data_IF_976373115406
#
_entry.id   IF_976373115406
#
_cell.length_a   1.000
_cell.length_b   1.000
_cell.length_c   1.000
_cell.angle_alpha   90.00
_cell.angle_beta   90.00
_cell.angle_gamma   90.00
#
_symmetry.space_group_name_H-M   'P 1'
#
loop_
_entity.id
_entity.type
_entity.pdbx_description
1 polymer ?
#
# COMPACT_ATOMS: atom_id res chain seq x y z
N UNK A 1 -2.51 -47.30 -10.14
CA UNK A 1 -1.74 -46.69 -9.60
C UNK A 1 -0.73 -45.42 -10.35
N UNK A 2 0.39 -45.89 -11.66
CA UNK A 2 0.57 -44.31 -12.43
C UNK A 2 0.40 -43.18 -12.53
N UNK A 3 -1.03 -43.82 -13.06
CA UNK A 3 -2.15 -42.24 -13.27
C UNK A 3 -2.52 -41.96 -11.70
N UNK A 4 -2.84 -42.24 -10.85
CA UNK A 4 -2.97 -41.29 -9.77
C UNK A 4 -1.71 -40.60 -9.22
N UNK A 5 -0.86 -41.22 -9.31
CA UNK A 5 0.69 -40.56 -8.78
C UNK A 5 0.72 -38.92 -9.89
N UNK A 6 0.91 -39.46 -10.77
CA UNK A 6 0.98 -38.41 -11.65
C UNK A 6 -0.20 -37.20 -11.70
N UNK A 7 -1.83 -37.52 -11.35
CA UNK A 7 -2.25 -36.70 -10.78
C UNK A 7 -2.13 -35.69 -9.35
N UNK A 8 -1.63 -36.42 -8.29
CA UNK A 8 -1.31 -35.98 -7.00
C UNK A 8 0.04 -35.32 -7.21
N UNK A 9 1.04 -35.09 -8.43
CA UNK A 9 1.80 -34.44 -8.33
C UNK A 9 1.61 -33.14 -9.22
N UNK A 10 0.98 -32.99 -10.08
CA UNK A 10 0.23 -31.90 -10.93
C UNK A 10 -0.26 -31.20 -10.02
N UNK A 11 -1.49 -31.77 -9.52
CA UNK A 11 -2.15 -30.75 -8.22
C UNK A 11 -1.01 -29.73 -6.75
N UNK A 12 -0.05 -31.28 -6.56
CA UNK A 12 1.06 -29.90 -5.67
C UNK A 12 1.68 -29.29 -5.92
N UNK A 13 1.44 -29.15 -7.75
CA UNK A 13 2.65 -28.38 -8.55
C UNK A 13 1.57 -26.93 -8.85
N UNK A 14 0.68 -27.41 -8.75
CA UNK A 14 -0.21 -26.03 -9.35
C UNK A 14 -0.65 -25.61 -8.27
N UNK A 15 -0.69 -25.55 -7.14
CA UNK A 15 -0.97 -25.10 -5.48
C UNK A 15 0.04 -24.53 -5.12
N UNK A 16 1.13 -24.50 -5.05
CA UNK A 16 2.99 -24.03 -4.67
C UNK A 16 2.71 -22.37 -5.16
N UNK A 17 1.99 -21.72 -5.66
CA UNK A 17 2.50 -19.79 -6.13
C UNK A 17 1.30 -19.32 -4.46
N UNK A 18 0.40 -20.27 -4.02
CA UNK A 18 -0.76 -20.20 -3.04
C UNK A 18 0.16 -19.51 -1.80
N UNK A 19 1.41 -20.47 -1.70
CA UNK A 19 2.14 -20.22 -0.42
C UNK A 19 3.13 -19.43 -0.35
N UNK A 20 3.40 -18.64 -1.72
CA UNK A 20 4.51 -17.72 -1.66
C UNK A 20 3.66 -16.56 -1.77
N UNK A 21 2.84 -16.27 -1.11
CA UNK A 21 2.31 -14.76 -0.90
C UNK A 21 3.18 -14.05 0.10
N UNK A 22 3.99 -13.12 -0.66
CA UNK A 22 4.70 -11.88 0.73
C UNK A 22 3.79 -11.04 0.98
N UNK A 23 3.82 -10.54 2.42
CA UNK A 23 3.06 -9.79 3.11
C UNK A 23 2.83 -8.62 2.34
N UNK A 24 1.84 -8.02 1.65
CA UNK A 24 2.04 -6.24 1.46
C UNK A 24 2.70 -5.61 1.85
N UNK A 25 3.22 -4.85 1.24
CA UNK A 25 4.25 -3.82 2.18
C UNK A 25 3.74 -2.57 2.88
N UNK A 26 2.63 -2.75 2.65
CA UNK A 26 1.71 -1.99 3.61
C UNK A 26 1.59 -2.42 5.22
N UNK A 27 1.78 -3.38 4.67
CA UNK A 27 2.12 -4.15 6.95
C UNK A 27 2.66 -4.46 7.54
N UNK A 28 4.24 -3.63 6.99
CA UNK A 28 5.23 -3.36 7.76
C UNK A 28 5.41 -2.69 8.42
N UNK A 29 5.72 -2.57 9.27
CA UNK A 29 5.74 -2.00 10.52
C UNK A 29 7.12 -0.53 10.32
N UNK A 30 7.86 -0.78 9.70
CA UNK A 30 8.55 0.61 9.06
C UNK A 30 8.09 1.51 8.37
N UNK A 31 7.01 0.68 7.34
CA UNK A 31 6.42 1.71 6.44
C UNK A 31 5.80 1.97 6.66
N UNK A 32 4.79 2.19 7.86
CA UNK A 32 4.18 3.04 9.20
C UNK A 32 4.56 3.70 9.83
N UNK A 33 5.68 3.19 10.25
CA UNK A 33 6.19 4.31 10.48
C UNK A 33 6.88 5.24 10.25
N UNK A 34 7.79 5.27 8.83
CA UNK A 34 8.35 6.18 8.08
C UNK A 34 7.01 7.06 6.93
N UNK A 35 5.71 5.82 7.10
CA UNK A 35 4.76 7.42 6.63
C UNK A 35 4.20 8.01 7.70
N UNK A 36 3.72 7.71 8.94
CA UNK A 36 3.58 8.91 9.63
C UNK A 36 4.83 10.02 10.13
N UNK A 37 6.04 9.68 9.58
CA UNK A 37 6.82 10.78 10.21
C UNK A 37 6.72 12.03 8.37
N UNK A 38 6.66 11.19 7.44
CA UNK A 38 5.92 11.88 6.07
C UNK A 38 4.61 12.87 6.58
N UNK A 39 3.89 12.47 6.81
CA UNK A 39 2.59 12.89 7.47
C UNK A 39 2.90 13.82 8.17
N UNK A 40 3.58 14.22 9.25
CA UNK A 40 4.22 14.98 10.33
C UNK A 40 4.73 16.46 9.27
N UNK A 41 5.69 16.02 8.27
CA UNK A 41 6.60 16.33 7.62
C UNK A 41 5.60 17.57 6.36
N UNK A 42 4.80 17.09 5.83
CA UNK A 42 3.93 17.09 4.70
C UNK A 42 2.91 18.09 5.57
N UNK A 43 2.07 17.87 6.48
CA UNK A 43 1.30 19.00 7.53
C UNK A 43 2.11 20.46 7.84
N UNK A 44 2.91 20.03 8.50
CA UNK A 44 4.40 21.48 8.24
C UNK A 44 4.54 22.45 6.91
N UNK A 45 5.05 21.54 6.14
CA UNK A 45 4.92 22.00 4.65
C UNK A 45 3.51 22.46 4.46
N UNK A 46 2.39 22.07 4.22
CA UNK A 46 1.05 22.97 4.17
C UNK A 46 1.17 23.89 4.97
N UNK A 47 1.40 24.14 5.89
CA UNK A 47 0.88 25.20 7.03
C UNK A 47 2.34 26.42 6.68
N UNK A 48 3.29 26.06 6.48
CA UNK A 48 4.29 26.88 5.97
C UNK A 48 4.41 27.94 4.54
N UNK A 49 3.63 26.48 3.71
CA UNK A 49 3.13 27.47 2.21
C UNK A 49 2.41 28.30 1.90
N UNK A 50 1.04 27.71 3.23
CA UNK A 50 -0.28 28.24 3.05
C UNK A 50 -1.44 27.01 2.06
N UNK A 51 -0.84 25.63 2.01
CA UNK A 51 -1.45 25.38 1.33
C UNK A 51 -2.83 24.42 1.49
N UNK A 52 -4.13 24.92 0.67
CA UNK A 52 -5.25 24.42 1.26
C UNK A 52 -5.59 23.23 1.54
N UNK A 53 -5.19 22.46 0.76
CA UNK A 53 -5.23 20.96 0.75
C UNK A 53 -4.27 20.10 -0.32
N UNK A 54 -4.37 18.79 0.13
CA UNK A 54 -2.53 17.94 -0.85
C UNK A 54 -3.06 16.56 -1.01
N UNK A 55 -2.90 15.66 -1.92
CA UNK A 55 -3.24 14.31 -2.19
C UNK A 55 -1.90 13.61 -2.09
N UNK A 56 -1.83 12.71 -1.53
CA UNK A 56 -0.22 11.99 -2.22
C UNK A 56 -1.13 10.47 -2.03
N UNK A 57 -0.19 9.78 -3.29
CA UNK A 57 -0.40 8.35 -3.25
C UNK A 57 1.47 7.99 -3.50
N UNK A 58 1.95 6.76 -2.84
CA UNK A 58 2.77 6.34 -3.12
C UNK A 58 2.96 4.90 -3.86
N UNK A 59 3.58 4.35 -5.36
CA UNK A 59 3.17 3.39 -5.77
C UNK A 59 4.31 2.67 -5.48
N UNK A 60 4.30 1.53 -5.15
CA UNK A 60 5.23 0.72 -4.98
C UNK A 60 5.27 -0.75 -5.90
N UNK A 61 6.04 -1.49 -6.50
CA UNK A 61 5.75 -2.41 -7.13
C UNK A 61 4.43 -2.20 -8.09
N UNK A 62 4.07 -1.43 -8.83
CA UNK A 62 3.06 -1.21 -9.82
C UNK A 62 1.30 -0.95 -8.46
N UNK A 63 1.68 -1.25 -7.58
CA UNK A 63 0.95 -1.48 -6.50
C UNK A 63 0.79 -0.05 -5.63
N UNK A 64 -0.64 0.77 -5.75
CA UNK A 64 -0.52 1.97 -4.75
C UNK A 64 -0.86 1.22 -2.97
N UNK A 65 0.06 1.36 -2.64
CA UNK A 65 0.99 0.71 -1.27
C UNK A 65 0.18 1.88 0.19
N UNK A 66 0.31 3.20 -0.89
CA UNK A 66 -0.33 4.15 0.27
C UNK A 66 -1.01 5.31 0.28
N UNK A 67 -2.42 5.72 0.72
CA UNK A 67 -3.10 7.07 0.01
C UNK A 67 -3.40 7.54 0.95
N UNK A 68 -3.39 8.78 0.71
CA UNK A 68 -4.30 9.74 2.16
C UNK A 68 -4.51 11.19 1.45
N UNK A 69 -4.88 11.86 1.57
CA UNK A 69 -5.70 13.65 1.94
C UNK A 69 -5.93 14.04 2.90
N UNK A 70 -4.77 15.26 2.60
CA UNK A 70 -4.93 16.19 3.19
C UNK A 70 -5.65 17.60 3.30
N UNK A 71 -5.75 17.96 4.50
CA UNK A 71 -6.53 19.74 4.02
C UNK A 71 -8.13 19.60 3.27
N UNK A 72 -8.42 20.12 2.56
CA UNK A 72 -9.58 20.86 1.93
C UNK A 72 -9.32 21.37 0.56
N UNK A 73 -10.02 20.49 -0.52
CA UNK A 73 -10.03 20.96 -1.58
C UNK A 73 -10.54 22.85 -1.55
N UNK A 74 -11.97 22.79 -1.27
CA UNK A 74 -12.45 23.65 -1.24
C UNK A 74 -12.48 24.28 0.68
N UNK A 75 -11.80 25.29 0.70
CA UNK A 75 -11.87 26.04 2.33
C UNK A 75 -13.44 26.68 2.43
N UNK A 76 -13.77 26.87 1.51
CA UNK A 76 -15.30 27.59 2.12
C UNK A 76 -16.37 26.32 2.76
N UNK A 77 -16.41 25.07 1.27
CA UNK A 77 -17.07 24.28 1.54
C UNK A 77 -16.73 23.20 2.46
N UNK A 78 -15.27 23.48 2.50
CA UNK A 78 -14.31 22.54 3.37
C UNK A 78 -14.67 20.63 2.74
N UNK A 79 -14.69 20.84 1.56
CA UNK A 79 -14.64 19.83 0.74
C UNK A 79 -13.32 19.47 -0.28
#
# INVERSE_FOLDING_TARGET
MKQCITTLVFAITLFLPLLAQEKPLAEHQEFTSNTHLLESWIKAQMDYRGLPGMSLGIVYDQELVYARGFGYSDLEQKT
#
